data_IF_433997708468
#
_entry.id   IF_433997708468
#
_cell.length_a   1.000
_cell.length_b   1.000
_cell.length_c   1.000
_cell.angle_alpha   90.00
_cell.angle_beta   90.00
_cell.angle_gamma   90.00
#
_symmetry.space_group_name_H-M   'P 1'
#
loop_
_entity.id
_entity.type
_entity.pdbx_description
1 polymer ?
#
# COMPACT_ATOMS: atom_id res chain seq x y z
N UNK A 1 -14.70 7.37 12.54
CA UNK A 1 -13.68 6.23 11.41
C UNK A 1 -14.70 5.58 10.76
N UNK A 2 -14.54 5.02 9.81
CA UNK A 2 -15.41 4.46 8.70
C UNK A 2 -15.02 2.69 9.42
N UNK A 3 -16.21 2.31 10.16
CA UNK A 3 -15.92 1.37 10.82
C UNK A 3 -16.98 0.09 9.81
N UNK A 4 -15.88 -0.53 9.07
CA UNK A 4 -16.35 -2.00 8.12
C UNK A 4 -16.06 -3.54 9.41
N UNK A 5 -18.02 -3.57 9.39
CA UNK A 5 -17.32 -4.88 10.43
C UNK A 5 -17.21 -6.26 9.70
N UNK A 6 -18.13 -5.95 8.17
CA UNK A 6 -18.83 -7.38 7.21
C UNK A 6 -18.40 -7.32 6.13
N UNK A 7 -18.43 -8.13 5.57
CA UNK A 7 -17.87 -8.22 3.44
C UNK A 7 -19.16 -8.01 3.25
N UNK A 8 -20.10 -7.70 3.68
CA UNK A 8 -21.12 -6.88 2.86
C UNK A 8 -21.27 -5.12 3.00
N UNK A 9 -20.90 -5.06 3.39
CA UNK A 9 -20.28 -3.79 3.75
C UNK A 9 -18.89 -3.19 2.88
N UNK A 10 -18.19 -4.45 2.99
CA UNK A 10 -16.70 -4.16 1.88
C UNK A 10 -17.14 -4.02 0.52
N UNK A 11 -18.13 -5.02 0.55
CA UNK A 11 -18.99 -5.63 -1.13
C UNK A 11 -19.49 -4.46 -1.76
N UNK A 12 -20.71 -3.83 -1.01
CA UNK A 12 -21.25 -2.38 -1.37
C UNK A 12 -19.90 -1.40 -1.46
N UNK A 13 -18.98 -1.48 -0.49
CA UNK A 13 -18.30 -0.13 -1.06
C UNK A 13 -17.44 0.06 -2.47
N UNK A 14 -16.81 -1.49 -2.49
CA UNK A 14 -16.29 -1.85 -3.92
C UNK A 14 -17.03 -1.96 -4.79
N UNK A 15 -18.58 -2.22 -4.82
CA UNK A 15 -19.60 -2.46 -5.78
C UNK A 15 -19.16 -3.31 -6.45
N UNK A 16 -18.92 -4.61 -5.24
CA UNK A 16 -18.27 -6.07 -6.26
C UNK A 16 -19.04 -7.14 -5.37
N UNK A 17 -19.68 -8.18 -6.00
CA UNK A 17 -20.83 -9.11 -5.26
C UNK A 17 -19.85 -9.93 -3.91
N UNK A 18 -20.34 -10.11 -2.82
CA UNK A 18 -19.66 -10.95 -2.03
C UNK A 18 -19.17 -12.30 -2.35
N UNK A 19 -20.45 -12.72 -3.01
CA UNK A 19 -20.02 -14.23 -3.97
C UNK A 19 -18.52 -14.48 -4.96
N UNK A 20 -18.54 -13.09 -5.37
CA UNK A 20 -17.46 -12.37 -6.60
C UNK A 20 -15.93 -12.74 -5.65
N UNK A 21 -16.02 -11.83 -4.30
CA UNK A 21 -14.97 -11.81 -3.13
C UNK A 21 -14.83 -13.11 -2.38
N UNK A 22 -15.51 -13.66 -2.74
CA UNK A 22 -15.68 -14.84 -1.85
C UNK A 22 -14.19 -15.89 -2.71
N UNK A 23 -15.01 -15.94 -4.30
CA UNK A 23 -14.68 -16.73 -5.21
C UNK A 23 -12.89 -16.27 -5.79
N UNK A 24 -12.53 -14.71 -5.30
CA UNK A 24 -11.31 -14.55 -5.98
C UNK A 24 -10.24 -14.75 -4.99
N UNK A 25 -10.94 -14.79 -3.30
CA UNK A 25 -9.92 -15.31 -2.30
C UNK A 25 -9.59 -16.84 -2.61
N UNK A 26 -10.85 -17.62 -2.69
CA UNK A 26 -10.43 -18.48 -2.68
C UNK A 26 -9.60 -19.29 -4.16
N UNK A 27 -9.85 -18.86 -5.20
CA UNK A 27 -8.86 -19.37 -6.67
C UNK A 27 -7.26 -17.87 -6.70
N UNK A 28 -7.00 -17.20 -5.72
CA UNK A 28 -5.92 -16.42 -5.27
C UNK A 28 -4.58 -16.86 -5.90
N UNK A 29 -4.78 -17.43 -5.24
CA UNK A 29 -2.80 -18.41 -6.24
C UNK A 29 -2.80 -18.30 -7.44
N UNK A 30 -3.65 -19.20 -8.39
CA UNK A 30 -3.89 -18.96 -9.73
C UNK A 30 -4.05 -17.71 -10.60
N UNK A 31 -4.57 -16.59 -9.85
CA UNK A 31 -4.59 -15.51 -10.32
C UNK A 31 -3.52 -14.47 -11.17
N UNK A 32 -2.63 -14.75 -10.57
CA UNK A 32 -1.40 -14.70 -11.32
C UNK A 32 -0.37 -15.05 -11.79
N UNK A 33 0.21 -14.21 -13.02
CA UNK A 33 0.93 -14.74 -14.01
C UNK A 33 2.23 -14.15 -14.07
N UNK A 34 3.44 -14.81 -13.43
CA UNK A 34 5.09 -14.58 -13.77
C UNK A 34 5.49 -13.35 -14.99
N UNK A 35 6.28 -12.48 -14.77
CA UNK A 35 6.59 -11.62 -16.13
C UNK A 35 7.96 -11.34 -15.21
N UNK A 36 9.19 -11.61 -16.15
CA UNK A 36 10.48 -11.07 -15.98
C UNK A 36 10.72 -10.06 -16.59
N UNK A 37 11.15 -8.95 -16.15
CA UNK A 37 11.57 -7.53 -16.88
C UNK A 37 12.93 -7.36 -16.41
N UNK A 38 14.23 -6.74 -17.32
CA UNK A 38 15.32 -6.55 -17.04
C UNK A 38 15.01 -5.00 -15.97
N UNK A 39 15.69 -4.92 -15.06
CA UNK A 39 15.89 -3.90 -14.52
C UNK A 39 16.91 -2.92 -14.99
N UNK A 40 16.98 -1.64 -14.97
CA UNK A 40 18.06 -0.57 -15.61
C UNK A 40 19.78 -1.25 -15.17
N UNK A 41 20.31 -1.93 -14.07
CA UNK A 41 21.40 -2.14 -14.16
C UNK A 41 21.82 -3.41 -14.46
N UNK A 42 20.84 -4.46 -15.54
CA UNK A 42 20.63 -5.70 -16.06
C UNK A 42 19.92 -6.96 -15.62
N UNK A 43 20.01 -6.87 -13.32
CA UNK A 43 19.52 -7.63 -12.70
C UNK A 43 18.15 -7.76 -13.43
N UNK A 44 17.59 -8.85 -12.96
CA UNK A 44 16.54 -9.19 -13.56
C UNK A 44 15.32 -9.23 -12.32
N UNK A 45 13.82 -8.37 -12.62
CA UNK A 45 12.94 -8.06 -11.84
C UNK A 45 11.44 -9.11 -11.87
N UNK A 46 11.23 -9.81 -11.07
CA UNK A 46 9.86 -10.77 -11.30
C UNK A 46 8.59 -10.17 -11.22
N UNK A 47 7.85 -10.09 -11.84
CA UNK A 47 6.76 -9.33 -11.69
C UNK A 47 5.77 -10.09 -11.71
N UNK A 48 4.76 -10.50 -10.99
CA UNK A 48 3.49 -10.72 -10.34
C UNK A 48 2.47 -10.55 -10.97
N UNK A 49 1.98 -10.34 -11.92
CA UNK A 49 0.91 -10.13 -12.60
C UNK A 49 -0.85 -10.33 -12.15
N UNK A 50 -1.31 -9.81 -11.67
CA UNK A 50 -3.17 -10.10 -11.45
C UNK A 50 -3.74 -10.53 -12.66
N UNK A 51 -4.72 -11.26 -12.22
CA UNK A 51 -5.83 -11.29 -13.30
C UNK A 51 -6.27 -10.11 -13.62
N UNK A 52 -7.14 -9.27 -14.85
CA UNK A 52 -7.78 -8.44 -15.00
C UNK A 52 -9.23 -8.47 -13.76
N UNK A 53 -9.74 -9.43 -13.40
CA UNK A 53 -10.96 -9.21 -12.18
C UNK A 53 -10.21 -8.66 -11.23
N UNK A 54 -9.13 -9.45 -10.83
CA UNK A 54 -8.18 -9.96 -9.51
C UNK A 54 -8.30 -8.12 -9.10
N UNK A 55 -7.38 -7.99 -10.28
CA UNK A 55 -6.41 -6.02 -10.44
C UNK A 55 -7.74 -4.93 -10.44
N UNK A 56 -8.86 -5.09 -11.11
CA UNK A 56 -10.35 -4.38 -11.17
C UNK A 56 -9.96 -3.95 -9.51
N UNK A 57 -10.67 -5.28 -9.02
CA UNK A 57 -10.88 -5.70 -7.39
C UNK A 57 -9.98 -4.51 -6.56
N UNK A 58 -8.85 -4.91 -6.88
CA UNK A 58 -7.84 -4.49 -6.19
C UNK A 58 -7.78 -2.99 -6.31
N UNK A 59 -8.04 -2.53 -7.45
CA UNK A 59 -8.11 -0.90 -7.95
C UNK A 59 -9.59 -0.43 -7.08
N UNK A 60 -10.64 -0.51 -7.04
CA UNK A 60 -11.54 -0.77 -6.38
C UNK A 60 -11.16 -0.67 -4.73
N UNK A 61 -11.09 -1.33 -4.10
CA UNK A 61 -10.10 -1.55 -2.49
C UNK A 61 -9.36 -0.39 -2.41
N UNK A 62 -8.06 -0.12 -3.32
CA UNK A 62 -7.31 0.71 -2.93
C UNK A 62 -7.77 2.04 -2.98
N UNK A 63 -8.78 2.60 -4.46
CA UNK A 63 -9.45 3.99 -4.33
C UNK A 63 -10.30 4.07 -3.08
N UNK A 64 -10.98 3.48 -3.41
CA UNK A 64 -12.29 3.61 -2.01
C UNK A 64 -11.26 3.57 -0.43
N UNK A 65 -10.56 2.35 -0.12
CA UNK A 65 -9.95 2.36 1.33
C UNK A 65 -8.54 4.05 1.47
N UNK A 66 -8.05 4.17 0.64
CA UNK A 66 -7.43 5.02 0.76
C UNK A 66 -7.92 6.83 0.81
N UNK A 67 -8.85 6.79 -0.02
CA UNK A 67 -9.88 7.84 0.46
C UNK A 67 -10.44 7.92 2.11
N UNK A 68 -10.31 7.12 2.87
CA UNK A 68 -10.63 7.12 4.13
C UNK A 68 -9.49 7.21 4.98
N UNK A 69 -8.11 6.68 4.74
CA UNK A 69 -6.97 6.76 5.04
C UNK A 69 -6.49 8.41 5.01
N UNK A 70 -6.52 9.51 6.42
CA UNK A 70 -6.02 10.40 6.13
C UNK A 70 -4.31 10.47 6.25
N UNK A 71 -3.15 10.63 4.95
CA UNK A 71 -2.29 10.83 5.16
C UNK A 71 -2.17 12.20 5.60
N UNK A 72 -0.30 11.39 6.56
CA UNK A 72 0.44 12.67 7.00
C UNK A 72 0.68 13.64 5.59
N UNK A 73 0.56 15.34 6.33
CA UNK A 73 1.23 16.45 5.32
C UNK A 73 2.18 16.10 4.06
N UNK A 74 3.14 15.53 5.32
CA UNK A 74 4.64 15.28 4.29
C UNK A 74 4.80 13.95 3.71
N UNK A 75 3.67 13.17 3.43
CA UNK A 75 3.41 12.41 2.11
C UNK A 75 2.93 12.89 0.99
N UNK A 76 4.35 12.71 -0.26
CA UNK A 76 3.84 13.48 -1.17
C UNK A 76 3.52 12.28 -2.15
N UNK A 77 3.36 11.04 -2.01
CA UNK A 77 3.22 9.91 -2.94
C UNK A 77 1.83 9.72 -2.98
N UNK A 78 0.72 11.06 -2.39
CA UNK A 78 -1.02 10.65 -2.14
C UNK A 78 -1.18 12.01 -3.58
N UNK A 79 -2.59 11.38 -3.77
CA UNK A 79 -3.22 12.08 -4.92
C UNK A 79 -3.33 13.70 -4.65
N UNK A 80 -3.21 14.44 -5.55
CA UNK A 80 -3.15 15.97 -5.34
C UNK A 80 -1.84 16.40 -5.21
N UNK A 81 -0.53 15.68 -4.81
CA UNK A 81 0.94 15.69 -4.52
C UNK A 81 1.31 15.50 -6.49
N UNK A 82 2.63 15.85 -6.16
CA UNK A 82 3.81 15.89 -7.16
C UNK A 82 5.34 16.07 -6.53
N UNK A 83 6.14 15.17 -7.77
CA UNK A 83 7.46 15.50 -7.57
C UNK A 83 7.81 16.48 -7.06
N UNK A 84 7.14 18.04 -7.84
CA UNK A 84 7.08 18.90 -7.49
C UNK A 84 7.28 19.85 -6.29
N UNK A 85 5.65 19.46 -5.57
CA UNK A 85 5.73 19.74 -4.56
C UNK A 85 6.43 18.82 -3.36
N UNK A 86 7.04 17.52 -3.63
CA UNK A 86 7.73 17.01 -2.52
C UNK A 86 9.40 17.80 -2.59
N UNK A 87 9.43 18.23 -3.80
CA UNK A 87 10.66 19.67 -3.94
C UNK A 87 10.98 20.51 -3.30
N UNK A 88 9.89 20.88 -3.55
CA UNK A 88 9.69 22.44 -2.84
C UNK A 88 9.38 22.08 -1.38
N UNK A 89 9.54 21.30 -0.41
CA UNK A 89 9.31 21.19 1.25
C UNK A 89 10.81 21.22 1.23
N UNK A 90 11.70 21.30 0.39
CA UNK A 90 13.19 21.28 0.96
C UNK A 90 13.90 22.10 0.17
N UNK A 91 13.44 23.54 -0.45
CA UNK A 91 14.27 24.57 -1.24
C UNK A 91 14.37 25.27 0.31
N UNK A 92 15.47 26.07 -0.15
CA UNK A 92 16.23 27.02 0.97
C UNK A 92 16.70 26.46 2.51
N UNK A 93 16.77 24.78 2.64
CA UNK A 93 17.19 24.04 2.93
C UNK A 93 19.19 24.07 3.17
N UNK A 94 19.80 24.45 4.69
CA UNK A 94 21.28 24.48 4.01
C UNK A 94 21.16 23.08 3.60
N UNK A 95 20.90 21.90 4.27
CA UNK A 95 21.43 20.42 4.45
C UNK A 95 19.89 19.34 4.03
N UNK A 96 19.99 18.56 2.77
CA UNK A 96 19.13 17.83 3.00
C UNK A 96 19.49 16.17 2.62
N UNK A 97 19.10 15.79 3.77
CA UNK A 97 19.03 14.23 3.78
C UNK A 97 18.47 13.20 3.24
N UNK A 98 19.06 12.36 2.42
CA UNK A 98 18.67 10.95 1.52
C UNK A 98 18.54 9.87 2.19
N UNK A 99 17.19 9.06 2.05
CA UNK A 99 16.94 7.98 2.68
C UNK A 99 16.36 7.35 1.61
N UNK A 100 16.83 5.93 1.58
CA UNK A 100 15.94 4.70 0.63
C UNK A 100 16.08 3.54 1.18
N UNK A 101 15.01 3.05 1.21
CA UNK A 101 14.87 1.53 1.92
C UNK A 101 14.69 0.54 0.89
N UNK A 102 16.29 -0.51 1.21
CA UNK A 102 16.40 -1.18 0.36
C UNK A 102 15.02 -2.42 0.42
N UNK A 103 14.65 -3.08 -0.72
CA UNK A 103 13.55 -3.65 -0.51
C UNK A 103 12.36 -3.22 0.25
N UNK A 104 12.08 -2.23 0.04
CA UNK A 104 10.98 -1.97 0.68
C UNK A 104 9.50 -2.67 0.42
N UNK A 105 9.03 -3.10 -0.64
CA UNK A 105 8.22 -3.86 -1.22
C UNK A 105 7.93 -5.37 -0.76
N UNK A 106 8.51 -6.38 -0.99
CA UNK A 106 9.23 -7.28 -0.03
C UNK A 106 9.62 -7.12 0.79
N UNK A 107 9.72 -6.24 2.20
CA UNK A 107 9.51 -6.34 3.66
C UNK A 107 8.24 -5.93 3.98
N UNK A 108 7.40 -5.47 2.91
CA UNK A 108 5.82 -5.41 3.56
C UNK A 108 5.15 -6.93 3.96
N UNK A 109 4.93 -7.27 4.60
CA UNK A 109 4.03 -8.68 5.26
C UNK A 109 2.78 -8.34 5.05
N UNK A 110 2.03 -8.98 4.79
CA UNK A 110 0.28 -9.13 4.89
C UNK A 110 -0.06 -9.52 6.23
N UNK A 111 0.82 -9.43 7.48
CA UNK A 111 -0.13 -9.13 8.76
C UNK A 111 0.50 -8.02 8.99
N UNK A 112 1.39 -7.12 8.60
CA UNK A 112 1.46 -5.90 8.68
C UNK A 112 0.21 -5.14 8.31
N UNK A 113 -0.21 -5.34 7.16
CA UNK A 113 -1.61 -4.43 6.20
C UNK A 113 -2.95 -5.30 7.08
N UNK A 114 -2.86 -6.77 7.41
CA UNK A 114 -4.42 -7.09 8.35
C UNK A 114 -4.03 -5.90 9.74
N UNK A 115 -2.67 -5.74 10.67
CA UNK A 115 -2.65 -5.09 11.53
C UNK A 115 -3.22 -3.19 11.35
N UNK A 116 -2.42 -3.06 10.41
CA UNK A 116 -2.97 -1.73 9.30
C UNK A 116 -4.60 -1.40 9.94
N UNK A 117 -4.94 -2.20 8.61
CA UNK A 117 -6.81 -1.86 8.26
C UNK A 117 -7.43 -2.49 9.70
N UNK A 118 -7.20 -3.53 10.67
CA UNK A 118 -7.79 -3.25 11.98
C UNK A 118 -7.51 -2.15 12.92
N UNK A 119 -6.32 -1.33 12.92
CA UNK A 119 -6.41 -0.31 13.34
C UNK A 119 -7.33 0.63 12.96
N UNK A 120 -7.63 0.86 11.66
CA UNK A 120 -8.04 1.99 10.99
C UNK A 120 -9.92 1.32 11.05
N UNK A 121 -10.19 0.63 11.97
CA UNK A 121 -11.74 0.34 12.08
C UNK A 121 -12.27 -1.22 11.20
N UNK A 122 -11.48 -1.84 11.16
CA UNK A 122 -11.96 -3.36 10.10
C UNK A 122 -12.24 -4.40 11.34
N UNK A 123 -12.70 -4.85 10.64
CA UNK A 123 -12.56 -6.07 11.39
C UNK A 123 -11.79 -6.95 11.09
N UNK A 124 -11.72 -8.39 11.73
CA UNK A 124 -10.43 -9.18 11.55
C UNK A 124 -10.85 -9.41 10.06
N UNK A 125 -12.44 -10.42 10.11
CA UNK A 125 -12.83 -10.57 8.79
C UNK A 125 -12.53 -10.11 8.02
N UNK A 126 -12.51 -8.65 7.41
CA UNK A 126 -12.86 -7.61 6.37
C UNK A 126 -11.33 -7.49 6.09
N UNK A 127 -10.54 -7.01 7.14
CA UNK A 127 -8.82 -6.94 6.69
C UNK A 127 -8.39 -8.22 6.49
N UNK A 128 -8.60 -9.31 6.88
CA UNK A 128 -8.33 -10.71 6.64
C UNK A 128 -8.61 -11.32 5.01
N UNK A 129 -9.84 -10.77 4.92
CA UNK A 129 -9.93 -10.75 3.20
C UNK A 129 -9.52 -9.64 2.29
N UNK A 130 -9.38 -8.54 2.90
CA UNK A 130 -8.72 -6.98 1.69
C UNK A 130 -7.09 -8.26 1.50
N UNK A 131 -6.46 -8.60 2.76
CA UNK A 131 -5.19 -8.79 3.01
C UNK A 131 -4.86 -10.17 1.93
N UNK A 132 -5.92 -11.00 2.07
CA UNK A 132 -5.80 -12.21 1.11
C UNK A 132 -5.93 -11.87 -0.69
N UNK A 133 -6.21 -10.42 -0.76
CA UNK A 133 -7.07 -9.89 -2.47
C UNK A 133 -5.67 -9.34 -2.40
N UNK A 134 -5.00 -8.61 -1.15
CA UNK A 134 -4.11 -7.77 -1.87
C UNK A 134 -2.73 -8.31 -1.65
N UNK A 135 -2.23 -9.36 -1.01
CA UNK A 135 -1.10 -10.60 -1.14
C UNK A 135 -1.01 -11.29 -1.67
N UNK A 136 -0.09 -11.45 -2.61
CA UNK A 136 0.23 -12.70 -2.53
C UNK A 136 1.21 -14.11 -2.90
N UNK A 137 2.53 -13.30 -2.21
CA UNK A 137 3.55 -14.08 -1.23
C UNK A 137 4.76 -13.08 -0.63
N UNK A 138 3.75 -12.08 -0.23
CA UNK A 138 4.55 -10.73 -0.07
C UNK A 138 3.69 -9.43 -0.71
N UNK A 139 4.09 -8.29 -0.74
CA UNK A 139 3.42 -7.16 -1.37
C UNK A 139 3.80 -7.23 -2.88
N UNK A 140 3.01 -7.80 -4.07
CA UNK A 140 3.07 -7.88 -5.48
C UNK A 140 4.02 -6.81 -6.08
N UNK A 141 5.56 -7.17 -5.99
CA UNK A 141 6.16 -5.94 -7.65
C UNK A 141 5.43 -5.43 -8.67
N UNK A 142 5.35 -4.36 -8.85
CA UNK A 142 4.46 -3.94 -10.08
C UNK A 142 3.25 -3.03 -9.74
N UNK A 143 2.40 -3.17 -8.54
CA UNK A 143 1.56 -2.54 -8.26
C UNK A 143 1.67 -0.80 -7.45
N UNK A 144 0.84 -0.35 -8.46
CA UNK A 144 0.32 1.10 -8.36
C UNK A 144 0.55 1.80 -7.18
N UNK A 145 1.21 2.91 -6.94
CA UNK A 145 1.83 3.22 -4.84
C UNK A 145 0.62 3.11 -3.99
N UNK A 146 -0.57 3.34 -4.35
CA UNK A 146 -1.41 4.10 -3.38
C UNK A 146 -1.89 3.29 -2.36
N UNK A 147 -1.92 1.45 -2.05
CA UNK A 147 -2.18 0.64 -1.17
C UNK A 147 -1.23 0.42 -0.01
N UNK A 148 0.29 1.19 -0.47
CA UNK A 148 1.13 1.09 -0.09
C UNK A 148 1.03 2.78 1.15
N UNK A 149 0.33 3.52 1.03
CA UNK A 149 0.10 4.97 1.76
C UNK A 149 -0.38 4.39 3.15
N UNK A 150 -0.95 3.34 3.19
CA UNK A 150 -1.32 2.96 4.29
C UNK A 150 -0.91 2.41 5.71
N UNK A 151 0.64 2.42 4.58
CA UNK A 151 2.43 1.75 5.61
C UNK A 151 2.75 3.08 5.94
N UNK A 152 2.85 4.08 5.48
CA UNK A 152 3.75 5.34 5.54
C UNK A 152 2.74 5.98 7.09
N UNK A 153 1.61 5.55 7.33
CA UNK A 153 1.19 6.03 8.22
C UNK A 153 1.58 5.52 9.82
N UNK A 154 2.71 4.66 9.65
CA UNK A 154 3.30 3.91 10.91
C UNK A 154 4.58 4.61 11.04
N UNK A 155 5.08 5.42 10.31
CA UNK A 155 6.72 5.95 10.26
C UNK A 155 6.26 7.04 10.92
N UNK A 156 5.61 7.72 11.54
CA UNK A 156 5.33 8.50 12.30
C UNK A 156 7.12 9.00 13.12
N UNK A 157 7.09 7.72 13.81
CA UNK A 157 8.06 7.33 15.02
C UNK A 157 9.63 7.63 14.56
N UNK A 158 9.53 7.15 13.29
CA UNK A 158 11.07 7.14 12.66
C UNK A 158 11.52 8.96 12.66
N UNK A 159 10.51 9.50 12.86
CA UNK A 159 11.15 11.01 11.93
C UNK A 159 11.25 11.73 13.48
N UNK A 160 10.63 11.48 14.93
CA UNK A 160 10.60 11.72 15.72
C UNK A 160 11.41 11.70 16.85
N UNK A 161 12.50 10.63 16.64
CA UNK A 161 13.53 9.81 17.31
C UNK A 161 14.73 9.87 16.45
N UNK A 162 14.83 10.56 15.28
CA UNK A 162 16.10 11.65 14.75
C UNK A 162 16.85 12.35 15.55
N UNK A 163 17.55 11.64 16.17
CA UNK A 163 18.49 12.44 17.42
C UNK A 163 18.63 14.02 17.26
N UNK A 164 18.75 14.90 17.83
CA UNK A 164 18.45 16.10 17.27
C UNK A 164 19.70 16.79 17.38
N UNK A 165 21.10 16.12 17.23
CA UNK A 165 22.12 16.03 16.60
C UNK A 165 22.27 15.93 15.06
N UNK A 166 21.30 15.44 14.35
CA UNK A 166 21.27 15.32 13.07
C UNK A 166 20.96 16.65 12.37
N UNK A 167 20.27 18.07 13.48
CA UNK A 167 19.76 19.07 12.96
C UNK A 167 20.57 20.55 13.53
N UNK A 168 21.86 20.60 13.90
CA UNK A 168 23.15 20.70 13.96
C UNK A 168 24.21 20.42 13.16
N UNK A 169 23.83 21.62 11.97
CA UNK A 169 25.00 21.94 11.14
C UNK A 169 24.28 23.07 9.94
#
# INVERSE_FOLDING_TARGET
MLKINHLSQLSNLIKTPVSVIRELIKVRQNLYRLKVEKKKDGSDRILHIPSPELKTTQKKINRNISNFLKLPSYIHSQSGHSHVHHAMSHIGRPMVYVFDIEDFFPSITGRMLKKILMKHGMSEIVANSITKLCTYSGFPQGRKKNLLEIFFHKEHRLVQHLPQWLLQE
#
